data_IF_219802997058
#
_entry.id   IF_219802997058
#
_cell.length_a   1.000
_cell.length_b   1.000
_cell.length_c   1.000
_cell.angle_alpha   90.00
_cell.angle_beta   90.00
_cell.angle_gamma   90.00
#
_symmetry.space_group_name_H-M   'P 1'
#
loop_
_entity.id
_entity.type
_entity.pdbx_description
1 polymer ?
#
# COMPACT_ATOMS: atom_id res chain seq x y z
N UNK A 1 22.28 -2.11 -15.26
CA UNK A 1 22.42 -2.67 -14.65
C UNK A 1 20.56 -3.53 -15.25
N UNK A 2 20.43 -4.90 -16.49
CA UNK A 2 19.16 -4.86 -16.82
C UNK A 2 17.95 -5.57 -15.73
N UNK A 3 16.73 -5.43 -15.05
CA UNK A 3 15.88 -5.17 -14.05
C UNK A 3 15.65 -6.86 -14.66
N UNK A 4 16.59 -8.23 -13.62
CA UNK A 4 16.02 -9.59 -13.93
C UNK A 4 14.85 -9.17 -13.02
N UNK A 5 13.55 -8.90 -13.82
CA UNK A 5 12.43 -9.19 -13.41
C UNK A 5 12.25 -10.51 -13.14
N UNK A 6 12.03 -11.38 -11.37
CA UNK A 6 11.97 -12.80 -11.53
C UNK A 6 10.81 -12.98 -12.09
N UNK A 7 11.07 -14.34 -12.50
CA UNK A 7 9.46 -15.15 -13.16
C UNK A 7 8.65 -15.14 -12.03
N UNK A 8 7.33 -14.60 -12.10
CA UNK A 8 5.97 -14.17 -11.24
C UNK A 8 6.03 -15.69 -10.77
N UNK A 9 5.29 -15.75 -9.31
CA UNK A 9 5.84 -16.79 -8.63
C UNK A 9 4.90 -17.72 -9.36
N UNK A 10 4.93 -18.85 -9.84
CA UNK A 10 4.26 -19.87 -10.33
C UNK A 10 3.03 -20.38 -9.21
N UNK A 11 1.91 -19.71 -9.23
CA UNK A 11 0.60 -20.37 -8.99
C UNK A 11 0.91 -21.32 -7.49
N UNK A 12 0.70 -21.02 -6.36
CA UNK A 12 0.68 -21.97 -5.54
C UNK A 12 -0.48 -22.56 -4.95
N UNK A 13 -0.81 -23.66 -5.59
CA UNK A 13 -1.97 -23.87 -5.74
C UNK A 13 -2.10 -24.86 -4.67
N UNK A 14 -2.46 -24.28 -3.11
CA UNK A 14 -2.56 -25.46 -1.90
C UNK A 14 -3.38 -27.08 -2.03
N UNK A 15 -3.13 -27.84 -1.42
CA UNK A 15 -4.31 -28.99 -1.46
C UNK A 15 -5.57 -28.45 -0.60
N UNK A 16 -6.63 -28.32 -0.94
CA UNK A 16 -8.12 -27.49 -0.86
C UNK A 16 -8.67 -26.95 -1.07
N UNK A 17 -8.18 -26.39 -2.65
CA UNK A 17 -8.58 -25.35 -4.17
C UNK A 17 -8.83 -23.87 -3.56
N UNK A 18 -8.74 -23.39 -2.28
CA UNK A 18 -7.99 -22.21 -2.53
C UNK A 18 -6.83 -21.76 -2.93
N UNK A 19 -7.35 -20.76 -4.22
CA UNK A 19 -5.75 -20.01 -4.32
C UNK A 19 -5.60 -19.58 -3.43
N UNK A 20 -4.52 -19.41 -2.73
CA UNK A 20 -3.85 -18.67 -1.57
C UNK A 20 -2.45 -17.62 -2.41
N UNK A 21 -3.09 -16.40 -2.64
CA UNK A 21 -1.89 -15.70 -2.78
C UNK A 21 -1.25 -15.22 -2.19
N UNK A 22 -0.16 -15.65 -1.60
CA UNK A 22 1.04 -14.78 -1.26
C UNK A 22 1.18 -15.65 0.34
N UNK A 23 2.78 -15.98 -0.12
CA UNK A 23 3.84 -16.43 1.06
C UNK A 23 4.04 -14.74 1.28
N UNK A 24 4.85 -14.29 2.66
CA UNK A 24 5.56 -13.65 3.33
C UNK A 24 6.91 -13.63 2.27
N UNK A 25 7.26 -15.04 2.27
CA UNK A 25 8.56 -15.22 1.77
C UNK A 25 8.25 -15.11 -0.19
N UNK A 26 7.17 -14.66 -0.95
CA UNK A 26 7.19 -14.69 -2.19
C UNK A 26 7.84 -13.20 -2.41
N UNK A 27 8.60 -13.24 -3.99
CA UNK A 27 9.05 -11.81 -4.28
C UNK A 27 7.88 -11.16 -4.49
N UNK A 28 7.89 -9.97 -4.37
CA UNK A 28 6.96 -8.71 -4.46
C UNK A 28 7.69 -7.35 -5.07
N UNK A 29 7.47 -6.65 -6.00
CA UNK A 29 8.10 -5.60 -6.62
C UNK A 29 7.41 -4.56 -5.66
N UNK A 30 7.98 -3.33 -5.35
CA UNK A 30 8.10 -1.82 -5.47
C UNK A 30 8.02 -1.09 -6.67
N UNK A 31 6.91 -0.62 -7.04
CA UNK A 31 6.79 0.14 -8.14
C UNK A 31 6.52 1.63 -7.91
N UNK A 32 6.92 2.09 -9.42
CA UNK A 32 7.41 3.92 -8.87
C UNK A 32 6.56 4.45 -9.96
N UNK A 33 5.67 5.52 -10.24
CA UNK A 33 5.06 5.76 -11.04
C UNK A 33 5.41 7.35 -11.05
N UNK A 34 5.79 7.98 -12.41
CA UNK A 34 6.41 9.18 -12.94
C UNK A 34 5.14 9.96 -13.71
N UNK A 35 5.36 11.18 -13.31
CA UNK A 35 4.77 12.52 -14.51
C UNK A 35 5.75 12.44 -15.54
N UNK A 36 5.07 13.61 -16.49
CA UNK A 36 5.71 14.06 -17.99
C UNK A 36 7.34 14.58 -17.22
N UNK A 37 7.06 15.29 -15.81
CA UNK A 37 8.03 16.16 -15.15
C UNK A 37 8.59 15.42 -14.45
N UNK A 38 8.45 14.31 -14.84
CA UNK A 38 9.61 13.22 -13.51
C UNK A 38 9.55 12.86 -12.39
N UNK A 39 8.76 13.85 -11.64
CA UNK A 39 7.94 13.88 -10.68
C UNK A 39 7.54 12.33 -10.08
N UNK A 40 7.72 11.47 -8.80
CA UNK A 40 7.03 10.22 -8.07
C UNK A 40 5.59 10.59 -7.89
N UNK A 41 4.91 10.29 -8.86
CA UNK A 41 3.45 10.68 -8.41
C UNK A 41 2.75 9.02 -7.34
N UNK A 42 2.95 8.22 -8.01
CA UNK A 42 2.45 7.15 -7.07
C UNK A 42 3.90 5.87 -6.36
N UNK A 43 3.63 5.33 -5.60
CA UNK A 43 4.63 3.81 -5.43
C UNK A 43 3.81 3.32 -4.64
N UNK A 44 3.79 1.60 -4.93
CA UNK A 44 3.27 0.60 -4.39
C UNK A 44 3.99 -0.46 -4.81
N UNK A 45 3.48 -1.15 -3.98
CA UNK A 45 3.94 -2.80 -3.85
C UNK A 45 3.36 -3.88 -4.61
N UNK A 46 3.67 -5.14 -5.20
CA UNK A 46 2.91 -6.10 -5.92
C UNK A 46 3.70 -7.26 -6.52
N UNK A 47 3.23 -8.06 -6.36
CA UNK A 47 3.73 -9.59 -7.36
C UNK A 47 3.90 -9.63 -8.36
N UNK A 48 2.72 -8.65 -8.59
CA UNK A 48 2.14 -8.81 -10.82
C UNK A 48 1.91 -6.83 -10.53
N UNK A 49 2.72 -6.16 -10.58
CA UNK A 49 2.78 -5.07 -11.12
C UNK A 49 2.14 -4.43 -12.09
N UNK A 50 1.94 -5.17 -13.45
CA UNK A 50 1.28 -5.36 -14.21
C UNK A 50 0.12 -4.89 -14.32
N UNK A 51 -0.51 -5.94 -13.98
CA UNK A 51 -1.93 -6.31 -13.63
C UNK A 51 -2.79 -5.18 -12.77
N UNK A 52 -1.36 -4.96 -11.68
CA UNK A 52 -2.08 -3.28 -10.64
C UNK A 52 -1.94 -1.90 -11.86
N UNK A 53 -1.57 -2.05 -12.34
CA UNK A 53 -1.24 -1.14 -13.37
C UNK A 53 -2.59 -0.57 -14.00
N UNK A 54 -2.81 -1.72 -15.11
CA UNK A 54 -4.01 -1.87 -15.59
C UNK A 54 -5.12 -1.62 -15.02
N UNK A 55 -5.59 -2.32 -13.56
CA UNK A 55 -6.10 -1.71 -12.46
C UNK A 55 -6.60 -0.34 -12.12
N UNK A 56 -5.32 0.32 -12.22
CA UNK A 56 -5.35 2.19 -12.03
C UNK A 56 -6.14 2.55 -12.95
N UNK A 57 -5.48 2.28 -14.17
CA UNK A 57 -6.27 3.30 -15.25
C UNK A 57 -7.79 3.31 -15.53
N UNK A 58 -8.44 2.40 -15.20
CA UNK A 58 -10.31 2.32 -15.14
C UNK A 58 -10.61 3.41 -13.71
N UNK A 59 -9.69 2.95 -12.40
CA UNK A 59 -10.26 3.58 -11.60
C UNK A 59 -9.74 4.92 -11.14
N UNK A 60 -8.52 5.88 -11.38
CA UNK A 60 -7.83 6.52 -10.76
C UNK A 60 -7.58 7.41 -11.85
N UNK A 61 -8.17 8.94 -11.17
CA UNK A 61 -8.13 9.30 -11.96
C UNK A 61 -6.79 10.31 -12.51
N UNK A 62 -5.98 10.15 -11.70
CA UNK A 62 -4.11 10.32 -11.91
C UNK A 62 -3.43 9.41 -12.28
N UNK A 63 -4.19 8.20 -13.31
CA UNK A 63 -3.75 6.76 -13.87
C UNK A 63 -3.38 7.82 -15.25
N UNK A 64 -3.57 9.13 -15.87
CA UNK A 64 -3.47 8.99 -17.19
C UNK A 64 -2.17 10.39 -16.70
N UNK A 65 -2.06 10.39 -15.73
CA UNK A 65 -0.73 11.33 -15.99
C UNK A 65 0.27 10.59 -15.53
N UNK A 66 0.59 9.49 -15.94
CA UNK A 66 1.74 8.19 -15.64
C UNK A 66 2.26 8.24 -17.03
N UNK A 67 3.29 8.92 -17.17
CA UNK A 67 4.64 9.03 -18.79
C UNK A 67 5.34 7.98 -17.98
N UNK A 68 5.99 7.64 -16.80
CA UNK A 68 7.00 6.21 -16.76
C UNK A 68 7.10 5.70 -15.27
N UNK A 69 7.01 4.16 -15.79
CA UNK A 69 6.89 3.72 -14.19
C UNK A 69 8.67 2.82 -14.31
N UNK A 70 8.83 2.51 -13.19
CA UNK A 70 10.50 1.86 -12.69
C UNK A 70 9.64 0.63 -11.45
N UNK A 71 10.34 -0.28 -11.82
CA UNK A 71 9.98 -1.82 -10.81
C UNK A 71 11.87 -1.93 -10.20
N UNK A 72 10.95 -2.22 -8.91
CA UNK A 72 12.38 -2.48 -7.88
C UNK A 72 11.68 -3.92 -7.62
N UNK A 73 12.53 -5.59 -7.66
CA UNK A 73 11.86 -6.76 -6.78
C UNK A 73 12.86 -7.14 -6.12
N UNK A 74 12.17 -7.27 -4.61
CA UNK A 74 12.53 -7.55 -3.71
C UNK A 74 12.40 -9.10 -3.63
N UNK A 75 13.14 -10.16 -3.01
CA UNK A 75 13.23 -11.48 -2.61
C UNK A 75 11.91 -11.91 -1.89
N UNK A 76 11.51 -10.67 -1.14
CA UNK A 76 10.38 -11.17 -0.19
C UNK A 76 9.24 -10.49 0.31
N UNK A 77 7.88 -10.27 0.19
CA UNK A 77 7.27 -9.21 0.42
C UNK A 77 7.84 -8.34 1.98
N UNK A 78 8.12 -8.65 2.38
CA UNK A 78 8.28 -7.74 4.00
C UNK A 78 9.69 -6.80 3.89
N UNK A 79 10.46 -7.22 2.68
CA UNK A 79 11.63 -6.40 2.09
C UNK A 79 10.68 -4.97 1.05
N UNK A 80 10.04 -5.53 0.41
CA UNK A 80 9.23 -4.74 -0.90
C UNK A 80 8.41 -3.54 0.73
N UNK A 81 7.60 -4.51 1.05
CA UNK A 81 7.00 -3.62 1.89
C UNK A 81 7.55 -2.66 3.04
N UNK A 82 8.52 -2.84 3.18
CA UNK A 82 9.62 -1.57 4.34
C UNK A 82 10.08 -0.86 3.28
N UNK A 83 10.44 -0.97 1.81
CA UNK A 83 10.74 -0.27 0.98
C UNK A 83 10.08 0.69 0.36
N UNK A 84 8.63 0.18 0.31
CA UNK A 84 7.67 0.69 -0.41
C UNK A 84 7.76 2.01 1.14
N UNK A 85 7.29 1.64 1.84
CA UNK A 85 7.22 2.69 2.96
C UNK A 85 8.11 3.56 3.37
N UNK A 86 10.10 3.37 3.03
CA UNK A 86 10.56 4.05 3.14
C UNK A 86 10.40 5.06 2.42
N UNK A 87 10.43 4.53 0.93
CA UNK A 87 10.29 5.63 -0.46
C UNK A 87 8.88 6.46 -0.42
N UNK A 88 7.51 6.22 0.20
CA UNK A 88 6.32 6.97 0.01
C UNK A 88 6.81 7.89 0.85
N UNK A 89 7.30 7.96 2.52
CA UNK A 89 7.70 9.09 3.02
C UNK A 89 8.98 9.78 2.74
N UNK A 90 9.89 9.37 2.03
CA UNK A 90 10.83 10.33 1.12
C UNK A 90 10.41 11.32 0.15
N UNK A 91 9.61 10.44 -0.98
CA UNK A 91 9.34 10.82 -2.07
C UNK A 91 7.72 11.99 -2.28
N UNK A 92 7.19 11.58 -0.84
CA UNK A 92 6.24 11.88 -0.57
C UNK A 92 5.00 11.89 -1.79
N UNK A 93 4.47 10.70 -2.50
CA UNK A 93 3.94 11.00 -3.97
C UNK A 93 2.76 11.70 -3.82
N UNK A 94 2.44 12.92 -4.39
CA UNK A 94 0.73 13.17 -3.79
C UNK A 94 -0.08 12.48 -4.14
N UNK A 95 -0.17 11.00 -5.19
CA UNK A 95 -1.37 9.86 -4.93
C UNK A 95 -1.42 9.28 -4.02
N UNK A 96 -0.13 8.74 -3.19
CA UNK A 96 -0.27 8.04 -2.13
C UNK A 96 -0.92 8.38 -0.59
N UNK A 97 -2.69 7.69 -0.47
CA UNK A 97 -2.57 7.98 0.94
C UNK A 97 -2.84 7.49 2.07
N UNK A 98 -1.81 6.11 1.81
CA UNK A 98 -1.66 5.31 2.80
C UNK A 98 -0.41 5.24 2.98
N UNK A 99 0.06 5.24 4.15
CA UNK A 99 1.90 5.34 4.52
C UNK A 99 2.40 6.60 4.68
N UNK A 100 1.27 7.86 4.10
CA UNK A 100 1.82 9.04 4.57
C UNK A 100 1.41 9.32 5.85
N UNK A 101 2.44 10.63 6.25
CA UNK A 101 2.32 11.26 7.53
C UNK A 101 0.47 12.16 7.90
N UNK A 102 -0.19 12.39 6.77
CA UNK A 102 -1.73 12.61 6.77
C UNK A 102 -2.43 11.66 6.88
N UNK A 103 -1.88 10.25 6.78
CA UNK A 103 -2.72 8.86 6.87
C UNK A 103 -2.42 8.60 8.73
N UNK A 104 -1.06 8.89 9.14
CA UNK A 104 -0.59 8.12 10.17
C UNK A 104 -1.40 9.20 11.21
N UNK A 105 -1.46 11.02 10.77
CA UNK A 105 -2.36 11.92 11.59
C UNK A 105 -4.09 11.43 11.56
N UNK A 106 -4.37 11.22 10.21
CA UNK A 106 -6.16 11.02 10.33
C UNK A 106 -6.30 9.11 11.47
N UNK A 107 -5.22 8.68 11.05
CA UNK A 107 -5.43 7.38 12.17
C UNK A 107 -5.40 7.50 13.34
N UNK A 108 -4.34 8.75 13.73
CA UNK A 108 -4.83 8.82 15.09
C UNK A 108 -5.41 9.71 15.79
N UNK A 109 -6.07 10.78 14.99
CA UNK A 109 -6.98 11.54 15.50
C UNK A 109 -8.37 10.37 15.46
N UNK A 110 -8.28 9.71 14.44
CA UNK A 110 -9.57 8.65 14.58
C UNK A 110 -9.88 8.08 15.79
N UNK A 111 -8.72 7.84 16.13
CA UNK A 111 -8.36 6.35 17.18
C UNK A 111 -8.43 7.53 18.50
N UNK A 112 -7.82 8.56 18.87
CA UNK A 112 -8.34 9.68 19.98
C UNK A 112 -9.97 9.81 20.45
N UNK A 113 -10.76 10.39 18.65
CA UNK A 113 -12.20 10.17 18.50
C UNK A 113 -13.02 9.26 19.78
N UNK A 114 -12.66 7.58 18.85
CA UNK A 114 -12.96 6.38 19.48
C UNK A 114 -13.05 6.49 21.18
N UNK A 115 -11.61 6.69 21.26
CA UNK A 115 -10.98 6.03 23.03
C UNK A 115 -12.42 7.67 23.63
N UNK A 116 -12.34 8.84 23.47
CA UNK A 116 -13.09 9.92 23.66
C UNK A 116 -14.46 9.54 23.74
N UNK A 117 -15.20 9.00 22.53
CA UNK A 117 -16.57 8.41 23.01
C UNK A 117 -16.84 7.50 24.12
N UNK A 118 -16.15 6.38 23.59
CA UNK A 118 -15.86 4.98 24.75
C UNK A 118 -16.11 5.79 26.27
N UNK A 119 -15.41 6.50 26.12
CA UNK A 119 -15.20 7.38 28.07
C UNK A 119 -16.28 8.05 28.07
N UNK A 120 -16.99 8.34 27.17
CA UNK A 120 -18.17 9.46 27.63
C UNK A 120 -19.22 8.37 27.79
N UNK A 121 -19.54 7.73 26.84
CA UNK A 121 -20.48 6.14 27.24
C UNK A 121 -20.23 5.90 28.62
N UNK A 122 -19.08 5.15 29.28
CA UNK A 122 -18.55 4.78 30.43
C UNK A 122 -19.16 5.52 31.41
N UNK A 123 -18.83 6.92 31.15
CA UNK A 123 -18.66 8.12 31.84
C UNK A 123 -20.50 8.02 32.29
N UNK A 124 -21.05 8.19 31.44
CA UNK A 124 -22.63 8.25 31.08
C UNK A 124 -23.13 6.82 31.88
N UNK A 125 -23.06 5.73 31.82
CA UNK A 125 -23.36 4.46 32.07
C UNK A 125 -23.32 3.89 33.56
N UNK A 126 -22.09 5.00 34.27
CA UNK A 126 -21.89 5.30 35.25
C UNK A 126 -22.40 6.27 36.49
N UNK A 127 -22.95 7.09 35.82
CA UNK A 127 -23.98 7.94 36.34
C UNK A 127 -25.11 7.79 36.27
N UNK A 128 -25.56 6.98 35.92
CA UNK A 128 -27.11 6.25 35.62
C UNK A 128 -27.73 5.31 36.11
N UNK A 129 -26.73 5.13 37.46
CA UNK A 129 -27.51 4.34 38.47
C UNK A 129 -27.46 4.91 39.77
N UNK A 130 -28.90 5.04 40.50
CA UNK A 130 -29.72 5.17 40.88
C UNK A 130 -29.29 5.62 42.59
#
# INVERSE_FOLDING_TARGET
MPELTPPLPRRRVTAGGATRYFDRSDPCCVYRFYNEASEVIYIGASHDPATRLRSHYPRKPWAEEISRYELEWHADRDAAEREERKQIRSFKPRHNVVHTDEHRVRSVAHMVLYVRQRMADRIAAETDTP
#
